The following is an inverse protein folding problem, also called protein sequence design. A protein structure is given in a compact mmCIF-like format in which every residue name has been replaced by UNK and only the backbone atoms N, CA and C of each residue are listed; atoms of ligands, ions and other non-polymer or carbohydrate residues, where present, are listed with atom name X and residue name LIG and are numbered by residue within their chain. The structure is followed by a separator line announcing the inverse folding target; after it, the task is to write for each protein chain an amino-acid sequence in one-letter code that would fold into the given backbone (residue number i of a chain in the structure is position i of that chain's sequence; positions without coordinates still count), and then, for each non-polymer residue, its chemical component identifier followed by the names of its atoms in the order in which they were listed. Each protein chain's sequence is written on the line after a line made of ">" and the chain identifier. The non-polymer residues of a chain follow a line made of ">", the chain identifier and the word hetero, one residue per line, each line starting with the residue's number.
data_IF_004632876904
#
_entry.id   IF_004632876904
#
_cell.length_a   1.000
_cell.length_b   1.000
_cell.length_c   1.000
_cell.angle_alpha   90.00
_cell.angle_beta   90.00
_cell.angle_gamma   90.00
#
_symmetry.space_group_name_H-M   'P 1'
#
loop_
_entity.id
_entity.type
_entity.pdbx_description
1 polymer ?
#
# COMPACT_ATOMS: atom_id res chain seq x y z
N UNK A 1 13.96 -3.88 -6.92
CA UNK A 1 14.09 -3.98 -5.80
C UNK A 1 13.15 -5.03 -5.41
N UNK A 2 11.30 -4.97 -6.03
CA UNK A 2 10.75 -6.25 -5.55
C UNK A 2 11.20 -7.35 -6.61
N UNK A 3 11.05 -8.14 -5.45
CA UNK A 3 10.81 -9.79 -6.56
C UNK A 3 9.41 -10.03 -7.28
N UNK A 4 9.65 -11.08 -7.95
CA UNK A 4 8.79 -11.53 -8.45
C UNK A 4 7.50 -12.44 -7.67
N UNK A 5 7.77 -12.75 -6.85
CA UNK A 5 6.76 -13.18 -5.74
C UNK A 5 6.33 -12.06 -5.19
N UNK A 6 7.01 -11.20 -5.06
CA UNK A 6 6.38 -9.84 -4.13
C UNK A 6 5.16 -9.29 -5.06
N UNK A 7 5.73 -8.91 -6.48
CA UNK A 7 4.68 -8.43 -7.37
C UNK A 7 3.27 -9.57 -7.79
N UNK A 8 3.74 -10.68 -7.59
CA UNK A 8 2.69 -12.09 -7.80
C UNK A 8 1.58 -11.39 -6.47
N UNK A 9 2.20 -11.68 -5.50
CA UNK A 9 1.08 -11.03 -4.26
C UNK A 9 0.40 -9.96 -4.07
N UNK A 10 1.21 -8.66 -4.44
CA UNK A 10 0.75 -7.58 -4.78
C UNK A 10 -0.56 -7.36 -5.38
N UNK A 11 -0.29 -8.12 -6.73
CA UNK A 11 -1.14 -9.04 -7.81
C UNK A 11 -2.45 -9.17 -7.54
N UNK A 12 -2.44 -10.44 -6.70
CA UNK A 12 -3.54 -11.18 -6.56
C UNK A 12 -3.80 -11.21 -4.70
N UNK A 13 -3.24 -10.66 -3.85
CA UNK A 13 -3.67 -10.66 -2.67
C UNK A 13 -4.14 -9.21 -2.38
N UNK A 14 -5.05 -9.39 -1.33
CA UNK A 14 -5.67 -7.97 -0.43
C UNK A 14 -4.56 -6.76 -0.02
N UNK A 15 -4.46 -5.73 -0.25
CA UNK A 15 -3.52 -5.24 0.39
C UNK A 15 -4.34 -4.68 1.99
N UNK A 16 -3.69 -4.82 3.19
CA UNK A 16 -3.92 -4.41 4.04
C UNK A 16 -2.98 -2.99 4.42
N UNK A 17 -3.74 -1.89 4.45
CA UNK A 17 -3.42 -0.62 5.11
C UNK A 17 -2.87 -0.38 6.42
N UNK A 18 -1.78 -0.06 6.61
CA UNK A 18 -1.40 0.31 8.58
C UNK A 18 -0.80 1.78 8.58
N UNK A 19 -1.56 2.33 9.00
CA UNK A 19 -1.26 4.02 9.17
C UNK A 19 -1.01 4.44 10.83
N UNK A 20 -0.62 5.31 11.59
CA UNK A 20 -0.56 6.29 12.40
C UNK A 20 -0.75 7.37 12.26
N UNK A 21 -1.76 8.11 13.71
CA UNK A 21 -1.32 9.28 14.03
C UNK A 21 -0.68 10.29 14.30
N UNK A 22 -0.53 11.19 14.69
CA UNK A 22 0.65 11.82 15.44
C UNK A 22 0.83 11.21 16.96
N UNK A 23 -0.34 10.89 17.77
CA UNK A 23 -0.43 10.92 18.49
C UNK A 23 0.15 9.17 19.03
N UNK A 24 0.30 8.41 17.97
CA UNK A 24 0.45 7.11 18.14
C UNK A 24 -0.57 5.75 17.67
N UNK A 25 -1.28 6.36 17.10
CA UNK A 25 -2.79 5.38 17.43
C UNK A 25 -2.73 4.74 15.98
N UNK A 26 -2.53 3.93 15.75
CA UNK A 26 -2.34 2.92 14.82
C UNK A 26 -3.66 2.54 14.20
N UNK A 27 -4.22 2.36 12.86
CA UNK A 27 -5.05 2.24 12.11
C UNK A 27 -4.99 1.11 11.10
N UNK A 28 -5.68 0.34 10.57
CA UNK A 28 -5.80 -0.37 9.49
C UNK A 28 -6.80 -1.01 8.92
N UNK A 29 -7.11 -0.87 7.56
CA UNK A 29 -8.11 -0.80 6.95
C UNK A 29 -7.07 -1.57 4.88
N UNK A 30 -8.25 -2.17 4.39
CA UNK A 30 -7.68 -2.51 3.10
C UNK A 30 -8.15 -2.00 2.34
N UNK A 31 -6.98 -1.78 0.83
CA UNK A 31 -7.08 -1.22 -0.10
C UNK A 31 -7.25 -1.80 -1.54
N UNK A 32 -8.66 -2.31 -1.69
CA UNK A 32 -8.54 -2.72 -3.07
C UNK A 32 -7.78 -2.76 -4.31
N UNK A 33 -7.94 -1.29 -4.07
CA UNK A 33 -7.43 -0.68 -5.25
C UNK A 33 -5.57 -0.51 -5.84
N UNK A 34 -5.44 -1.19 -4.46
CA UNK A 34 -3.68 -1.08 -4.44
C UNK A 34 -3.10 -1.51 -5.72
N UNK A 35 -2.17 -0.87 -6.37
CA UNK A 35 -1.23 -1.63 -7.27
C UNK A 35 0.30 -1.15 -7.20
N UNK A 36 1.10 -1.82 -8.10
CA UNK A 36 2.24 -1.22 -8.51
C UNK A 36 2.28 -0.36 -9.15
N UNK A 37 2.97 0.90 -8.95
CA UNK A 37 3.47 1.99 -10.06
C UNK A 37 4.58 1.79 -10.74
N UNK A 38 5.82 1.16 -10.27
CA UNK A 38 6.96 1.09 -10.55
C UNK A 38 7.56 0.25 -9.76
N UNK A 39 8.99 0.17 -9.71
CA UNK A 39 9.18 -1.24 -8.84
C UNK A 39 9.37 -0.81 -7.73
N UNK A 40 9.48 0.29 -7.23
CA UNK A 40 9.55 1.20 -5.49
C UNK A 40 8.17 1.76 -5.48
N UNK A 41 7.15 1.99 -6.11
CA UNK A 41 6.29 2.51 -6.09
C UNK A 41 4.80 1.91 -5.92
N UNK A 42 3.96 2.21 -4.61
CA UNK A 42 2.65 1.76 -5.21
C UNK A 42 1.61 3.26 -4.79
N UNK A 43 0.27 2.51 -5.83
CA UNK A 43 -0.76 3.28 -5.46
C UNK A 43 -1.63 2.74 -5.57
N UNK A 44 -2.69 3.86 -4.74
CA UNK A 44 -4.35 3.22 -4.61
C UNK A 44 -5.09 4.36 -4.95
N UNK A 45 -6.50 4.39 -4.97
CA UNK A 45 -7.17 4.63 -5.15
C UNK A 45 -7.99 5.67 -3.38
N UNK A 46 -7.91 6.92 -2.95
CA UNK A 46 -8.51 7.05 -1.89
C UNK A 46 -9.88 7.75 -2.46
N UNK A 47 -11.21 6.97 -1.96
CA UNK A 47 -12.16 7.45 -2.42
C UNK A 47 -13.25 7.51 -0.78
N UNK A 48 -12.57 7.42 -0.03
CA UNK A 48 -13.57 7.59 1.70
C UNK A 48 -13.03 8.68 2.29
N UNK A 49 -11.44 9.18 2.30
CA UNK A 49 -11.41 10.32 2.88
C UNK A 49 -11.24 10.36 4.42
N UNK A 50 -11.43 8.94 4.64
CA UNK A 50 -11.08 8.43 6.52
C UNK A 50 -9.88 8.29 6.85
N UNK A 51 -10.22 7.95 7.89
CA UNK A 51 -8.66 8.22 8.94
C UNK A 51 -7.63 7.44 8.32
N UNK A 52 -7.12 6.94 7.31
CA UNK A 52 -6.48 6.14 6.64
C UNK A 52 -5.34 7.83 6.01
N UNK A 53 -6.45 7.98 5.13
CA UNK A 53 -6.18 9.96 4.17
C UNK A 53 -5.42 10.53 5.33
N UNK A 54 -6.78 10.99 6.42
CA UNK A 54 -6.35 11.82 7.48
C UNK A 54 -4.72 11.55 8.09
N UNK A 55 -4.45 10.08 8.04
CA UNK A 55 -3.11 9.71 8.88
C UNK A 55 -1.90 10.27 7.53
N UNK A 56 -1.81 9.67 6.89
CA UNK A 56 -1.20 10.30 5.78
C UNK A 56 -0.48 11.32 5.45
N UNK A 57 -2.00 12.36 5.70
CA UNK A 57 -1.68 13.34 5.40
C UNK A 57 -0.62 14.47 6.89
N UNK A 58 -1.33 14.19 7.80
CA UNK A 58 -1.10 14.15 8.85
C UNK A 58 0.85 13.94 9.04
N UNK A 59 1.44 12.91 8.66
CA UNK A 59 3.02 12.26 8.70
C UNK A 59 3.43 12.16 7.45
N UNK A 60 2.64 10.89 6.71
CA UNK A 60 2.81 10.04 5.71
C UNK A 60 3.99 8.71 6.35
N UNK A 61 3.94 8.06 7.24
CA UNK A 61 4.18 6.96 7.61
C UNK A 61 2.90 5.70 7.27
N UNK A 62 3.53 4.60 6.80
CA UNK A 62 2.38 3.69 6.66
C UNK A 62 3.75 2.57 6.16
N UNK A 63 2.42 1.33 6.08
CA UNK A 63 3.26 -0.46 6.05
C UNK A 63 1.98 -1.05 5.25
N UNK A 64 2.23 -1.27 4.02
CA UNK A 64 1.05 -2.12 3.67
C UNK A 64 1.89 -3.93 3.46
N UNK A 65 0.89 -4.49 4.19
CA UNK A 65 0.98 -5.57 3.83
C UNK A 65 -0.29 -7.18 3.47
N UNK A 66 0.69 -7.92 2.73
CA UNK A 66 -0.14 -8.75 1.54
C UNK A 66 0.50 -10.08 2.53
N UNK A 67 -0.73 -11.10 2.42
CA UNK A 67 -0.61 -12.47 3.12
C UNK A 67 -1.43 -13.18 2.44
N UNK A 68 -0.61 -14.22 2.16
CA UNK A 68 -0.58 -15.38 1.14
C UNK A 68 -1.33 -16.69 2.07
N UNK A 69 -2.07 -16.71 3.11
CA UNK A 69 -2.64 -17.64 3.64
C UNK A 69 -2.58 -19.15 3.19
N UNK A 70 -2.98 -19.85 2.62
CA UNK A 70 -2.50 -20.38 2.10
C UNK A 70 -1.02 -21.05 2.02
N UNK A 71 -0.21 -20.57 1.48
CA UNK A 71 1.24 -20.77 1.54
C UNK A 71 1.72 -19.90 2.93
N UNK A 72 1.05 -19.36 3.75
CA UNK A 72 1.52 -18.97 5.14
C UNK A 72 3.27 -17.97 4.89
N UNK A 73 2.93 -17.15 3.57
CA UNK A 73 3.73 -16.39 3.19
C UNK A 73 3.38 -15.40 3.40
N UNK A 74 4.28 -13.72 3.30
CA UNK A 74 3.57 -12.72 3.22
C UNK A 74 4.79 -11.66 2.79
N UNK A 75 4.60 -10.34 3.07
CA UNK A 75 5.42 -9.27 2.97
C UNK A 75 4.91 -7.86 3.49
N UNK A 76 5.63 -7.22 4.11
CA UNK A 76 4.87 -6.20 4.46
C UNK A 76 5.91 -4.83 4.35
N UNK A 77 5.30 -3.49 3.50
CA UNK A 77 6.15 -2.71 2.48
C UNK A 77 6.08 -1.73 3.48
N UNK A 78 7.29 -0.96 3.85
CA UNK A 78 7.60 0.25 4.73
C UNK A 78 8.09 0.92 3.88
N UNK A 79 7.08 2.44 4.25
CA UNK A 79 7.68 3.33 3.71
C UNK A 79 6.61 4.78 4.03
N UNK A 80 6.84 5.71 3.20
CA UNK A 80 6.18 6.91 2.90
C UNK A 80 5.11 6.93 1.99
N UNK A 81 3.96 8.08 2.60
CA UNK A 81 2.97 7.94 1.37
C UNK A 81 2.35 9.65 1.35
N UNK A 82 1.77 10.05 -0.01
CA UNK A 82 1.37 11.54 0.17
C UNK A 82 0.39 10.76 -0.40
N UNK A 83 -1.21 11.96 -0.71
CA UNK A 83 -2.29 12.10 -0.81
C UNK A 83 -1.94 13.00 -2.27
N UNK A 84 -2.66 12.72 -3.43
CA UNK A 84 -2.08 13.47 -4.82
C UNK A 84 -3.61 13.59 -5.21
N UNK A 85 -3.96 15.20 -5.41
CA UNK A 85 -5.59 15.29 -6.01
C UNK A 85 -5.27 16.15 -7.38
N UNK A 86 -3.91 16.40 -7.66
CA UNK A 86 -3.39 16.55 -9.35
C UNK A 86 -2.74 16.27 -9.81
N UNK A 87 -2.64 16.23 -11.00
CA UNK A 87 -1.63 15.86 -11.71
C UNK A 87 -1.49 13.96 -12.47
N UNK A 88 -0.39 14.10 -13.19
CA UNK A 88 -0.32 12.66 -13.57
C UNK A 88 -0.82 11.35 -13.23
N UNK A 89 -0.48 11.59 -11.90
CA UNK A 89 -0.81 10.14 -10.82
C UNK A 89 -1.93 10.34 -10.63
N UNK A 90 -2.60 11.29 -10.11
CA UNK A 90 -4.09 11.51 -9.97
C UNK A 90 -5.17 11.34 -11.50
N UNK A 91 -4.45 11.57 -12.53
CA UNK A 91 -4.89 11.43 -13.87
C UNK A 91 -5.16 10.21 -13.92
N UNK A 92 -3.89 9.27 -13.62
CA UNK A 92 -3.94 8.14 -14.14
C UNK A 92 -5.03 7.24 -13.17
N UNK A 93 -5.11 7.33 -11.90
CA UNK A 93 -6.17 6.94 -11.17
C UNK A 93 -7.37 6.75 -11.56
N UNK A 94 -7.83 8.21 -12.01
CA UNK A 94 -8.76 8.42 -12.74
C UNK A 94 -9.55 7.59 -13.43
N UNK A 95 -8.29 7.20 -14.35
CA UNK A 95 -8.59 6.39 -15.74
C UNK A 95 -8.29 5.03 -15.12
N UNK A 96 -8.16 4.75 -14.35
CA UNK A 96 -7.80 3.14 -14.17
C UNK A 96 -9.15 2.54 -13.51
N UNK A 97 -9.88 3.83 -12.83
CA UNK A 97 -10.91 3.66 -12.09
C UNK A 97 -12.20 3.42 -13.27
N UNK A 98 -12.36 3.93 -14.23
CA UNK A 98 -13.05 3.28 -14.88
C UNK A 98 -13.97 2.28 -15.49
N UNK A 99 -15.09 1.73 -15.44
CA UNK A 99 -15.67 0.32 -15.53
C UNK A 99 -15.05 -0.23 -14.40
N UNK A 100 -14.73 0.22 -13.44
CA UNK A 100 -14.54 -0.84 -12.17
C UNK A 100 -14.71 -0.15 -10.47
N UNK A 101 -14.86 1.18 -10.54
CA UNK A 101 -15.31 2.07 -9.50
C UNK A 101 -15.23 3.51 -9.69
N UNK A 102 -16.21 4.06 -8.61
CA UNK A 102 -16.56 5.49 -8.77
C UNK A 102 -14.98 6.03 -8.66
N UNK A 103 -15.08 7.19 -9.45
CA UNK A 103 -14.34 8.39 -9.77
C UNK A 103 -13.46 8.65 -8.31
N UNK A 104 -11.97 8.40 -8.04
CA UNK A 104 -11.35 8.62 -6.76
C UNK A 104 -11.22 10.30 -6.50
N UNK A 105 -11.17 10.79 -4.97
CA UNK A 105 -11.21 12.13 -4.44
C UNK A 105 -9.52 12.41 -4.71
N UNK A 106 -8.73 11.46 -4.53
CA UNK A 106 -7.24 11.23 -4.66
C UNK A 106 -6.70 9.78 -5.15
N UNK A 107 -5.51 10.09 -5.14
CA UNK A 107 -4.98 9.30 -5.40
C UNK A 107 -3.73 9.20 -3.83
N UNK A 108 -3.18 7.70 -3.35
CA UNK A 108 -2.26 7.48 -2.44
C UNK A 108 -1.20 6.58 -3.43
N UNK A 109 -0.34 7.51 -2.91
CA UNK A 109 1.05 7.41 -3.52
C UNK A 109 2.31 6.66 -2.58
N UNK A 110 2.81 5.44 -2.89
CA UNK A 110 3.89 4.78 -1.47
C UNK A 110 4.73 4.60 -2.37
N UNK A 111 5.93 5.17 -1.46
CA UNK A 111 6.79 4.68 -1.97
C UNK A 111 7.85 4.11 -0.72
N UNK A 112 8.28 2.66 -1.47
CA UNK A 112 8.55 1.19 -0.49
C UNK A 112 10.04 1.89 -0.21
N UNK A 113 10.53 1.87 0.79
CA UNK A 113 11.55 1.92 1.79
C UNK A 113 12.61 0.60 2.01
N UNK A 114 11.79 -0.48 2.56
CA UNK A 114 11.83 -1.50 2.96
C UNK A 114 10.91 -2.53 3.04
N UNK A 115 11.40 -3.33 2.81
CA UNK A 115 10.62 -4.72 2.47
C UNK A 115 10.97 -5.62 3.77
N UNK A 116 9.76 -6.12 4.48
CA UNK A 116 9.82 -7.54 5.58
C UNK A 116 9.41 -8.91 5.15
N UNK A 117 9.71 -9.75 5.65
CA UNK A 117 9.14 -10.94 5.50
C UNK A 117 7.54 -10.81 6.37
N UNK A 118 6.60 -11.73 5.91
CA UNK A 118 5.67 -12.19 7.16
C UNK A 118 5.33 -13.71 6.83
N UNK A 119 6.36 -14.40 6.19
CA UNK A 119 6.28 -15.67 5.76
C UNK A 119 6.63 -16.66 7.36
N UNK A 120 5.88 -17.71 7.53
CA UNK A 120 5.80 -18.38 8.87
C UNK A 120 7.28 -19.09 8.91
N UNK A 121 8.03 -19.87 9.92
CA UNK A 121 9.06 -20.11 10.43
C UNK A 121 9.70 -18.86 10.28
N UNK A 122 11.15 -19.56 9.90
CA UNK A 122 12.54 -18.72 10.27
C UNK A 122 12.82 -17.49 9.21
N UNK A 123 12.50 -17.35 8.83
CA UNK A 123 11.82 -16.11 7.93
C UNK A 123 11.31 -14.85 8.41
N UNK A 124 10.37 -15.56 9.31
CA UNK A 124 9.10 -14.28 9.89
C UNK A 124 9.84 -12.90 10.59
N UNK A 125 9.72 -11.83 9.85
CA UNK A 125 10.10 -10.57 10.59
C UNK A 125 11.15 -10.29 9.87
N UNK A 126 11.70 -10.90 9.33
CA UNK A 126 13.39 -10.80 8.67
C UNK A 126 13.42 -9.45 7.60
N UNK A 127 14.37 -8.46 7.26
CA UNK A 127 14.21 -7.71 6.80
C UNK A 127 14.84 -8.12 4.96
N UNK A 128 14.24 -8.27 4.20
CA UNK A 128 14.27 -9.14 2.61
C UNK A 128 14.69 -8.19 1.73
N UNK A 129 14.44 -6.42 1.59
CA UNK A 129 14.80 -5.87 0.85
C UNK A 129 15.37 -4.54 1.71
N UNK A 130 16.00 -3.83 1.21
CA UNK A 130 16.45 -2.64 2.09
C UNK A 130 15.77 -1.42 2.75
#
# INVERSE_FOLDING_TARGET
>A
MLTEEMKEMIAEQLAMVVTVDNEGNPNIGPKRSMRLLDDETLVYNENTGGQTCSNIQANGKIEVAYVNREQLRGYRFVGHAEIITEGPVFEAAKEWAEGKMGAPKAAGLIHIESVYSLHSGAEAGKKVSK
#
